data_IF_021521963672
#
_entry.id   IF_021521963672
#
_cell.length_a   1.000
_cell.length_b   1.000
_cell.length_c   1.000
_cell.angle_alpha   90.00
_cell.angle_beta   90.00
_cell.angle_gamma   90.00
#
_symmetry.space_group_name_H-M   'P 1'
#
loop_
_entity.id
_entity.type
_entity.pdbx_description
1 polymer ?
#
# COMPACT_ATOMS: atom_id res chain seq x y z
N UNK A 1 31.65 -13.40 8.29
CA UNK A 1 32.91 -14.42 7.62
C UNK A 1 34.26 -14.53 8.34
N UNK A 2 34.15 -14.51 9.59
CA UNK A 2 35.81 -13.99 10.15
C UNK A 2 35.23 -15.47 11.47
N UNK A 3 34.19 -15.65 11.52
CA UNK A 3 33.89 -17.26 12.04
C UNK A 3 34.42 -18.84 11.57
N UNK A 4 34.06 -18.66 10.21
CA UNK A 4 34.87 -19.90 9.20
C UNK A 4 36.10 -20.06 9.27
N UNK A 5 37.33 -18.70 9.36
CA UNK A 5 38.35 -19.18 9.13
C UNK A 5 38.79 -19.44 10.46
N UNK A 6 38.29 -18.54 11.80
CA UNK A 6 38.61 -19.24 13.07
C UNK A 6 38.37 -20.74 13.20
N UNK A 7 37.11 -21.29 13.09
CA UNK A 7 37.21 -22.82 12.82
C UNK A 7 38.05 -23.66 11.88
N UNK A 8 38.63 -23.07 10.84
CA UNK A 8 39.46 -23.91 9.75
C UNK A 8 40.72 -23.97 10.19
N UNK A 9 41.19 -23.17 11.50
CA UNK A 9 42.61 -22.73 12.47
C UNK A 9 42.64 -24.04 13.38
N UNK A 10 41.27 -23.87 13.71
CA UNK A 10 41.01 -24.95 15.31
C UNK A 10 41.26 -26.04 14.53
N UNK A 11 40.33 -26.89 13.67
CA UNK A 11 40.85 -27.62 12.93
C UNK A 11 41.73 -28.46 12.70
N UNK A 12 42.32 -27.46 12.03
CA UNK A 12 44.14 -27.70 11.57
C UNK A 12 45.04 -28.05 12.74
N UNK A 13 44.94 -27.07 13.96
CA UNK A 13 45.69 -27.16 14.71
C UNK A 13 45.45 -28.64 15.22
N UNK A 14 44.28 -29.09 15.61
CA UNK A 14 43.85 -30.08 16.11
C UNK A 14 44.64 -31.59 15.73
N UNK A 15 44.40 -31.51 13.94
CA UNK A 15 44.68 -32.42 13.09
C UNK A 15 46.09 -32.98 13.20
N UNK A 16 47.36 -31.81 13.67
CA UNK A 16 48.51 -31.14 13.84
C UNK A 16 49.04 -31.76 15.25
N UNK A 17 48.39 -31.35 16.07
CA UNK A 17 48.09 -31.81 17.67
C UNK A 17 48.19 -33.73 17.38
N UNK A 18 46.70 -34.23 16.78
CA UNK A 18 46.90 -35.04 16.95
C UNK A 18 47.81 -36.23 15.95
N UNK A 19 48.26 -35.79 14.60
CA UNK A 19 49.49 -35.86 14.26
C UNK A 19 50.52 -36.43 15.11
N UNK A 20 51.58 -35.62 15.89
CA UNK A 20 52.01 -35.00 16.92
C UNK A 20 52.07 -36.45 17.76
N UNK A 21 50.89 -36.28 18.61
CA UNK A 21 50.81 -37.27 19.88
C UNK A 21 50.73 -38.70 18.91
N UNK A 22 50.47 -39.12 18.18
CA UNK A 22 50.58 -40.08 17.40
C UNK A 22 52.19 -40.43 16.66
N UNK A 23 52.61 -39.63 15.97
CA UNK A 23 54.39 -39.72 16.04
C UNK A 23 54.89 -39.67 16.93
N UNK A 24 54.92 -39.41 18.40
CA UNK A 24 55.20 -39.03 19.63
C UNK A 24 55.47 -40.66 20.15
N UNK A 25 54.33 -41.15 20.21
CA UNK A 25 53.87 -42.17 20.99
C UNK A 25 54.10 -43.45 20.23
N UNK A 26 54.79 -43.82 18.79
CA UNK A 26 55.25 -44.60 18.05
C UNK A 26 56.63 -44.97 18.63
N UNK A 27 57.05 -44.99 19.22
CA UNK A 27 57.81 -46.13 19.74
C UNK A 27 57.95 -47.14 20.58
N UNK A 28 58.32 -48.44 20.21
CA UNK A 28 58.27 -49.36 21.06
C UNK A 28 57.69 -50.16 22.84
N UNK A 29 57.28 -51.27 21.90
CA UNK A 29 57.10 -52.97 22.93
C UNK A 29 56.80 -51.80 24.26
N UNK A 30 56.03 -52.57 24.49
CA UNK A 30 54.83 -52.90 25.85
C UNK A 30 53.63 -51.66 26.15
N UNK A 31 52.71 -51.85 25.33
CA UNK A 31 51.07 -51.30 25.91
C UNK A 31 51.12 -51.77 27.60
N UNK A 32 51.68 -51.21 28.29
CA UNK A 32 51.32 -50.68 29.94
C UNK A 32 50.15 -49.69 29.76
N UNK A 33 49.63 -50.53 30.99
CA UNK A 33 48.39 -49.85 31.50
C UNK A 33 48.35 -47.90 31.63
N UNK A 34 49.36 -47.73 31.41
CA UNK A 34 49.41 -46.12 31.01
C UNK A 34 49.47 -45.21 29.82
N UNK A 35 49.44 -46.24 28.38
CA UNK A 35 48.82 -45.90 27.39
C UNK A 35 47.11 -45.72 26.94
N UNK A 36 46.57 -46.58 27.54
CA UNK A 36 44.87 -46.86 27.39
C UNK A 36 44.23 -45.71 28.47
N UNK A 37 45.17 -45.45 29.37
CA UNK A 37 44.98 -43.84 29.95
C UNK A 37 45.14 -42.74 29.20
N UNK A 38 46.39 -42.75 28.90
CA UNK A 38 46.37 -41.18 27.52
C UNK A 38 45.49 -41.40 26.58
N UNK A 39 45.07 -42.31 25.83
CA UNK A 39 44.01 -42.37 25.06
C UNK A 39 43.17 -42.34 25.49
N UNK A 40 42.00 -42.79 26.31
CA UNK A 40 41.10 -42.61 27.09
C UNK A 40 40.77 -40.31 27.31
N UNK A 41 41.83 -40.24 28.19
CA UNK A 41 42.08 -39.23 28.56
C UNK A 41 42.02 -38.23 26.96
N UNK A 42 43.19 -38.62 26.15
CA UNK A 42 42.80 -37.46 25.38
C UNK A 42 41.83 -37.50 24.46
N UNK A 43 40.96 -38.63 23.94
CA UNK A 43 39.88 -38.50 23.78
C UNK A 43 38.35 -38.01 24.21
N UNK A 44 38.51 -38.12 25.94
CA UNK A 44 37.64 -37.37 26.77
C UNK A 44 37.75 -35.60 26.20
N UNK A 45 38.98 -35.16 26.43
CA UNK A 45 39.30 -34.06 26.23
C UNK A 45 38.81 -33.74 24.62
N UNK A 46 38.88 -34.19 23.59
CA UNK A 46 38.67 -33.85 22.26
C UNK A 46 36.95 -33.85 22.57
N UNK A 47 35.99 -35.16 22.62
CA UNK A 47 35.09 -34.69 23.43
C UNK A 47 34.27 -33.77 24.01
N UNK A 48 35.04 -33.09 25.12
CA UNK A 48 34.61 -32.29 25.81
C UNK A 48 34.77 -30.50 24.91
N UNK A 49 35.76 -30.69 23.82
CA UNK A 49 36.12 -29.18 23.21
C UNK A 49 35.19 -29.38 22.00
N UNK A 50 34.48 -30.65 21.62
CA UNK A 50 33.65 -30.65 20.67
C UNK A 50 32.33 -30.46 21.13
N UNK A 51 31.72 -30.63 22.10
CA UNK A 51 30.76 -30.55 22.66
C UNK A 51 30.54 -28.77 23.05
N UNK A 52 31.70 -28.92 23.66
CA UNK A 52 31.62 -26.51 24.07
C UNK A 52 31.63 -26.16 22.73
N UNK A 53 32.23 -26.49 22.00
CA UNK A 53 32.13 -25.77 20.60
C UNK A 53 30.51 -26.12 20.07
N UNK A 54 29.91 -27.53 20.01
CA UNK A 54 28.51 -27.32 19.33
C UNK A 54 27.55 -26.49 20.81
N UNK A 55 27.63 -26.28 21.57
CA UNK A 55 26.92 -25.35 22.44
C UNK A 55 27.31 -24.20 22.18
N UNK A 56 28.63 -23.35 22.35
CA UNK A 56 28.65 -22.01 21.70
C UNK A 56 28.06 -21.94 20.40
N UNK A 57 28.26 -22.85 19.04
CA UNK A 57 27.62 -22.61 18.06
C UNK A 57 26.18 -22.44 18.13
N UNK A 58 25.28 -22.95 18.68
CA UNK A 58 24.07 -22.93 18.94
C UNK A 58 23.39 -21.95 19.73
N UNK A 59 24.28 -21.17 20.38
CA UNK A 59 23.87 -20.00 21.13
C UNK A 59 24.21 -18.97 20.14
N UNK A 60 25.39 -18.89 19.04
CA UNK A 60 25.70 -17.95 18.38
C UNK A 60 24.74 -17.96 17.10
N UNK A 61 24.21 -18.95 17.28
CA UNK A 61 23.21 -18.81 16.17
C UNK A 61 21.51 -18.06 16.45
N UNK A 62 21.28 -18.75 17.96
CA UNK A 62 20.40 -18.42 18.33
C UNK A 62 20.34 -16.48 18.39
N UNK A 63 21.45 -15.84 18.59
CA UNK A 63 21.58 -14.52 18.94
C UNK A 63 21.64 -13.84 17.82
N UNK A 64 21.94 -14.55 16.24
CA UNK A 64 22.11 -14.37 15.26
C UNK A 64 20.53 -14.45 14.70
N UNK A 65 19.96 -15.34 15.04
CA UNK A 65 18.46 -15.27 14.49
C UNK A 65 17.31 -14.17 15.00
N UNK A 66 17.76 -14.03 16.21
CA UNK A 66 17.05 -13.23 17.29
C UNK A 66 17.41 -11.85 16.87
N UNK A 67 18.38 -11.38 16.67
CA UNK A 67 18.95 -9.88 15.45
C UNK A 67 18.39 -9.98 14.29
N UNK A 68 18.42 -10.67 13.32
CA UNK A 68 17.61 -10.78 12.08
C UNK A 68 16.05 -10.84 12.38
N UNK A 69 15.73 -11.14 13.35
CA UNK A 69 14.28 -10.96 13.38
C UNK A 69 14.24 -10.14 13.68
N UNK A 70 14.14 -8.78 14.70
CA UNK A 70 14.60 -7.69 15.57
C UNK A 70 14.39 -6.71 14.19
N UNK A 71 15.64 -6.92 13.20
CA UNK A 71 15.82 -6.07 11.87
C UNK A 71 14.82 -6.38 10.93
N UNK A 72 13.96 -7.43 10.83
CA UNK A 72 12.63 -7.78 10.28
C UNK A 72 11.57 -7.13 10.62
N UNK A 73 11.28 -7.17 11.83
CA UNK A 73 10.67 -6.67 12.63
C UNK A 73 10.20 -5.02 12.53
N UNK A 74 11.49 -4.67 12.85
CA UNK A 74 11.87 -2.79 12.66
C UNK A 74 11.53 -2.40 10.81
N UNK A 75 12.20 -3.22 9.89
CA UNK A 75 11.60 -2.90 8.49
C UNK A 75 10.31 -3.15 8.06
N UNK A 76 9.14 -3.91 8.74
CA UNK A 76 7.90 -4.45 8.93
C UNK A 76 7.46 -3.07 9.16
N UNK A 77 7.24 -2.44 10.32
CA UNK A 77 7.05 -0.71 11.03
C UNK A 77 7.75 0.02 10.06
N UNK A 78 8.69 0.11 9.17
CA UNK A 78 8.81 1.33 8.65
C UNK A 78 8.09 1.45 6.90
N UNK A 79 8.12 0.01 6.62
CA UNK A 79 7.13 -0.40 5.62
C UNK A 79 5.90 0.01 5.96
N UNK A 80 5.43 0.09 6.57
CA UNK A 80 4.31 0.20 7.38
C UNK A 80 3.89 1.34 7.38
N UNK A 81 4.76 2.25 8.13
CA UNK A 81 4.58 3.69 8.22
C UNK A 81 4.59 4.70 7.29
N UNK A 82 5.29 4.03 5.91
CA UNK A 82 5.63 4.54 4.64
C UNK A 82 4.42 4.35 4.05
N UNK A 83 4.14 3.12 4.08
CA UNK A 83 2.60 2.85 3.46
C UNK A 83 1.75 3.92 3.95
N UNK A 84 1.51 4.43 5.18
CA UNK A 84 0.41 4.94 5.95
C UNK A 84 0.52 6.62 5.67
N UNK A 85 1.51 7.01 4.96
CA UNK A 85 2.07 8.30 5.17
C UNK A 85 1.68 8.74 3.54
N UNK A 86 2.32 7.59 2.28
CA UNK A 86 1.37 7.33 1.00
C UNK A 86 0.01 7.50 0.83
N UNK A 87 -0.48 6.58 1.77
CA UNK A 87 -2.12 7.08 1.54
C UNK A 87 -2.48 8.51 1.99
N UNK A 88 -2.08 8.93 3.44
CA UNK A 88 -2.71 9.84 3.16
C UNK A 88 -1.92 10.81 2.26
N UNK A 89 -0.88 11.53 2.02
CA UNK A 89 -0.61 11.80 0.74
C UNK A 89 -1.34 11.85 -0.65
N UNK A 90 -2.05 10.77 -0.36
CA UNK A 90 -3.20 10.42 -2.03
C UNK A 90 -4.36 11.21 -1.59
N UNK A 91 -4.45 10.42 -0.24
CA UNK A 91 -5.81 11.19 -0.10
C UNK A 91 -5.99 13.15 0.14
N UNK A 92 -5.02 13.78 0.44
CA UNK A 92 -4.66 15.30 0.55
C UNK A 92 -4.76 15.65 -1.11
N UNK A 93 -4.23 14.72 -1.86
CA UNK A 93 -3.82 15.35 -3.04
C UNK A 93 -5.22 15.10 -4.04
N UNK A 94 -6.20 13.92 -3.94
CA UNK A 94 -7.12 13.89 -4.12
C UNK A 94 -8.18 14.59 -3.58
N UNK A 95 -7.96 15.79 -2.24
CA UNK A 95 -8.66 16.28 -1.74
C UNK A 95 -8.79 17.76 -2.48
N UNK A 96 -7.01 17.58 -2.53
CA UNK A 96 -7.28 19.17 -3.77
C UNK A 96 -7.61 19.01 -5.08
N UNK A 97 -7.61 17.90 -5.80
CA UNK A 97 -8.09 17.63 -7.01
C UNK A 97 -9.72 18.44 -6.92
N UNK A 98 -10.08 17.36 -5.87
CA UNK A 98 -11.66 17.75 -5.48
C UNK A 98 -12.24 19.72 -5.45
N UNK A 99 -11.58 20.13 -4.25
CA UNK A 99 -11.53 21.61 -4.59
C UNK A 99 -11.04 22.40 -5.40
N UNK A 100 -10.00 22.02 -6.45
CA UNK A 100 -10.36 22.83 -7.71
C UNK A 100 -11.24 22.26 -8.33
N UNK A 101 -11.73 21.34 -9.11
CA UNK A 101 -12.89 21.14 -9.75
C UNK A 101 -14.22 21.47 -9.50
N UNK A 102 -14.57 21.88 -7.94
CA UNK A 102 -15.52 22.96 -7.29
C UNK A 102 -15.30 24.24 -7.50
N UNK A 103 -13.69 24.73 -7.43
CA UNK A 103 -13.73 25.86 -7.97
C UNK A 103 -14.25 26.64 -9.28
N UNK A 104 -13.84 25.57 -10.08
CA UNK A 104 -13.89 25.57 -11.99
C UNK A 104 -15.37 25.55 -12.04
N UNK A 105 -15.92 24.50 -11.21
CA UNK A 105 -17.72 24.65 -11.35
C UNK A 105 -18.14 25.72 -10.86
N UNK A 106 -17.48 26.43 -9.53
CA UNK A 106 -18.10 28.01 -9.58
C UNK A 106 -18.30 28.94 -10.25
N UNK A 107 -16.87 28.82 -11.45
CA UNK A 107 -16.95 29.88 -12.42
C UNK A 107 -17.46 29.62 -13.54
N UNK A 108 -18.50 28.25 -13.69
CA UNK A 108 -19.34 28.07 -14.64
C UNK A 108 -20.87 28.58 -13.99
N UNK A 109 -21.24 28.30 -12.59
CA UNK A 109 -21.99 29.10 -11.95
C UNK A 109 -21.91 30.59 -12.22
N UNK A 110 -21.41 30.70 -12.46
CA UNK A 110 -21.33 32.37 -12.50
C UNK A 110 -21.19 32.63 -13.82
N UNK A 111 -20.62 32.04 -14.77
CA UNK A 111 -21.33 32.78 -16.03
C UNK A 111 -22.54 32.05 -16.21
N UNK A 112 -23.00 31.40 -15.95
CA UNK A 112 -24.69 30.89 -16.09
C UNK A 112 -25.35 32.24 -15.46
N UNK A 113 -25.02 32.38 -14.95
CA UNK A 113 -25.72 33.74 -13.90
C UNK A 113 -25.67 35.05 -15.26
N UNK A 114 -24.43 35.43 -16.30
CA UNK A 114 -24.60 36.00 -16.78
C UNK A 114 -25.34 35.76 -18.28
N UNK A 115 -24.89 34.45 -18.48
CA UNK A 115 -25.65 34.18 -19.79
C UNK A 115 -26.42 32.09 -19.59
N UNK A 116 -27.05 32.20 -19.31
CA UNK A 116 -27.96 30.73 -19.01
C UNK A 116 -27.96 29.85 -20.57
N UNK A 117 -26.48 28.87 -20.23
CA UNK A 117 -26.66 28.14 -21.83
C UNK A 117 -26.70 26.96 -21.10
N UNK A 118 -27.13 25.99 -21.87
CA UNK A 118 -27.55 24.44 -21.56
C UNK A 118 -25.75 23.72 -21.37
N UNK A 119 -24.79 24.00 -22.24
CA UNK A 119 -23.34 23.38 -22.12
C UNK A 119 -23.01 23.85 -20.65
N UNK A 120 -23.18 25.38 -20.54
CA UNK A 120 -22.68 26.09 -18.76
C UNK A 120 -23.10 24.99 -18.05
N UNK A 121 -24.60 25.01 -17.60
CA UNK A 121 -24.98 24.32 -16.91
C UNK A 121 -24.54 22.99 -17.04
N UNK A 122 -24.41 21.81 -17.84
CA UNK A 122 -24.07 20.56 -17.86
C UNK A 122 -22.31 20.42 -17.46
N UNK A 123 -21.45 21.65 -18.05
CA UNK A 123 -20.15 21.52 -17.24
C UNK A 123 -20.02 21.63 -15.54
N UNK A 124 -21.06 22.59 -15.13
CA UNK A 124 -21.20 22.86 -14.08
C UNK A 124 -21.50 21.89 -13.30
N UNK A 125 -22.61 20.94 -13.52
CA UNK A 125 -22.92 19.74 -12.93
C UNK A 125 -22.10 18.85 -12.84
N UNK A 126 -21.37 18.79 -14.62
CA UNK A 126 -20.14 17.15 -14.51
C UNK A 126 -19.07 17.40 -13.63
N UNK A 127 -18.79 19.00 -13.81
CA UNK A 127 -17.37 19.39 -12.66
C UNK A 127 -18.16 19.18 -10.93
N UNK A 128 -18.85 19.36 -10.31
CA UNK A 128 -19.52 19.72 -9.30
C UNK A 128 -19.66 18.12 -9.02
N UNK A 129 -19.95 16.97 -9.81
CA UNK A 129 -20.18 15.55 -9.30
C UNK A 129 -18.84 14.99 -9.48
N UNK A 130 -17.40 15.67 -10.47
CA UNK A 130 -16.31 15.30 -10.84
C UNK A 130 -15.92 15.62 -8.79
N UNK A 131 -16.11 16.68 -8.13
CA UNK A 131 -15.81 17.07 -6.95
C UNK A 131 -16.62 16.10 -5.83
N UNK A 132 -17.78 16.12 -6.20
CA UNK A 132 -18.34 14.75 -5.01
C UNK A 132 -17.35 13.44 -5.34
N UNK A 133 -17.14 12.94 -6.52
CA UNK A 133 -16.20 11.96 -6.77
C UNK A 133 -15.51 11.56 -6.16
N UNK A 134 -14.08 12.47 -6.02
CA UNK A 134 -12.90 12.68 -5.77
C UNK A 134 -13.34 12.84 -4.27
N UNK A 135 -14.17 14.07 -3.69
CA UNK A 135 -14.37 13.84 -2.40
C UNK A 135 -14.78 12.82 -1.54
N UNK A 136 -15.70 12.05 -1.82
CA UNK A 136 -15.47 10.55 -1.34
C UNK A 136 -14.78 9.73 -1.59
N UNK A 137 -13.68 9.76 -2.28
CA UNK A 137 -12.79 8.93 -2.34
C UNK A 137 -11.69 9.44 -1.06
N UNK A 138 -11.39 10.45 -0.79
CA UNK A 138 -10.81 11.44 0.47
C UNK A 138 -11.39 11.13 1.80
N UNK A 139 -12.69 10.30 1.29
CA UNK A 139 -13.60 10.43 3.04
C UNK A 139 -13.81 11.56 3.62
N UNK A 140 -14.06 12.86 2.37
CA UNK A 140 -14.58 13.91 2.91
C UNK A 140 -15.82 14.16 2.21
N UNK A 141 -16.93 13.84 3.62
CA UNK A 141 -18.28 13.22 3.27
C UNK A 141 -19.19 14.95 3.52
N UNK A 142 -18.35 15.54 4.76
CA UNK A 142 -18.60 16.85 4.48
C UNK A 142 -18.91 17.42 3.55
N UNK A 143 -17.90 17.61 2.24
CA UNK A 143 -17.92 18.53 1.22
C UNK A 143 -18.91 18.07 0.39
N UNK A 144 -19.17 16.23 0.38
CA UNK A 144 -20.00 15.61 -0.66
C UNK A 144 -21.24 16.11 -0.52
N UNK A 145 -21.60 16.44 0.84
CA UNK A 145 -23.28 16.95 1.61
C UNK A 145 -23.58 18.22 0.86
N UNK A 146 -22.37 18.91 0.93
CA UNK A 146 -22.57 20.69 0.72
C UNK A 146 -22.68 20.31 -0.11
N UNK A 147 -22.19 20.05 -1.42
CA UNK A 147 -21.89 20.02 -3.15
C UNK A 147 -22.91 19.57 -3.83
N UNK A 148 -24.00 18.33 -3.04
CA UNK A 148 -25.38 17.53 -3.22
C UNK A 148 -26.37 18.85 -3.09
N UNK A 149 -26.14 19.40 -1.95
CA UNK A 149 -27.29 20.28 -1.92
C UNK A 149 -27.40 21.76 -2.44
N UNK A 150 -25.97 21.59 -2.95
CA UNK A 150 -25.91 22.95 -4.20
C UNK A 150 -26.67 22.30 -5.19
N UNK A 151 -26.33 21.00 -5.88
CA UNK A 151 -26.75 21.08 -6.66
C UNK A 151 -28.41 20.84 -7.08
N UNK A 152 -29.04 20.26 -5.86
CA UNK A 152 -30.00 20.15 -5.51
C UNK A 152 -31.03 21.91 -5.61
N UNK A 153 -30.33 22.70 -5.08
CA UNK A 153 -30.80 23.98 -5.19
C UNK A 153 -30.47 24.72 -6.59
N UNK A 154 -30.01 24.34 -7.41
CA UNK A 154 -29.72 25.07 -8.84
C UNK A 154 -31.02 24.10 -9.66
N UNK A 155 -30.96 22.59 -9.50
CA UNK A 155 -32.17 22.30 -10.32
C UNK A 155 -33.19 22.02 -9.79
N UNK A 156 -33.46 23.21 -9.50
CA UNK A 156 -35.07 22.94 -9.10
C UNK A 156 -36.32 22.60 -10.14
N UNK A 157 -36.39 22.85 -10.98
CA UNK A 157 -37.45 22.07 -11.98
C UNK A 157 -37.11 21.62 -13.07
N UNK A 158 -36.41 20.31 -12.69
CA UNK A 158 -35.66 19.33 -13.70
C UNK A 158 -36.17 18.77 -15.29
N UNK A 159 -37.98 19.16 -15.06
CA UNK A 159 -38.46 18.89 -15.83
C UNK A 159 -38.20 19.73 -17.01
N UNK A 160 -38.08 20.90 -16.98
CA UNK A 160 -37.93 22.05 -17.84
C UNK A 160 -36.55 22.51 -18.37
N UNK A 161 -35.51 21.76 -18.26
CA UNK A 161 -33.93 22.19 -17.86
C UNK A 161 -33.83 20.82 -19.17
N UNK A 162 -33.47 21.15 -20.44
CA UNK A 162 -33.15 20.37 -21.31
C UNK A 162 -31.72 20.40 -21.92
N UNK A 163 -31.43 18.83 -21.57
CA UNK A 163 -30.00 18.09 -22.02
C UNK A 163 -29.86 17.09 -23.38
N UNK A 164 -29.00 17.16 -23.94
CA UNK A 164 -28.58 16.51 -24.68
C UNK A 164 -28.21 14.76 -24.17
N UNK A 165 -28.55 14.10 -25.04
CA UNK A 165 -29.40 12.28 -24.10
C UNK A 165 -28.27 11.86 -24.18
N UNK A 166 -26.47 11.87 -24.55
CA UNK A 166 -25.66 11.65 -24.37
C UNK A 166 -24.70 12.10 -23.25
N UNK A 167 -25.29 13.87 -23.07
CA UNK A 167 -24.49 14.28 -21.49
C UNK A 167 -25.19 13.97 -20.35
N UNK A 168 -26.79 13.49 -20.30
CA UNK A 168 -27.51 13.13 -19.38
C UNK A 168 -27.10 11.64 -18.63
N UNK A 169 -26.87 11.04 -20.16
CA UNK A 169 -27.16 9.67 -19.84
C UNK A 169 -24.92 9.58 -19.03
N UNK A 170 -24.05 10.21 -19.73
CA UNK A 170 -22.54 10.64 -18.97
C UNK A 170 -22.97 10.83 -17.66
N UNK A 171 -23.86 12.24 -16.83
CA UNK A 171 -23.83 12.48 -15.74
C UNK A 171 -24.82 11.62 -14.86
N UNK A 172 -25.61 10.62 -15.28
CA UNK A 172 -25.82 9.42 -14.31
C UNK A 172 -24.91 8.19 -14.44
N UNK A 173 -23.94 8.25 -15.16
CA UNK A 173 -23.13 7.05 -15.38
C UNK A 173 -21.80 7.37 -14.25
N UNK A 174 -21.90 8.42 -13.98
CA UNK A 174 -21.20 9.12 -13.03
C UNK A 174 -21.47 8.86 -11.51
N UNK A 175 -22.51 8.73 -11.26
CA UNK A 175 -23.00 8.59 -10.11
C UNK A 175 -22.59 6.82 -9.53
N UNK A 176 -22.09 6.65 -10.33
CA UNK A 176 -21.56 4.51 -10.33
C UNK A 176 -19.86 4.77 -9.80
N UNK A 177 -19.57 5.70 -9.95
CA UNK A 177 -18.15 5.97 -9.37
C UNK A 177 -18.07 6.67 -8.17
N UNK A 178 -18.90 7.06 -7.35
CA UNK A 178 -19.11 7.14 -6.36
C UNK A 178 -18.90 6.18 -5.30
N UNK A 179 -17.84 6.13 -4.32
CA UNK A 179 -17.48 5.49 -3.53
C UNK A 179 -18.43 6.19 -2.09
N UNK A 180 -18.91 4.72 -1.14
CA UNK A 180 -19.19 4.68 -0.13
C UNK A 180 -20.39 5.51 -0.34
N UNK A 181 -21.06 5.84 -1.25
CA UNK A 181 -22.37 6.66 -1.56
C UNK A 181 -23.10 6.68 -0.17
N UNK A 182 -23.57 5.50 0.42
CA UNK A 182 -24.46 5.40 1.54
C UNK A 182 -23.74 6.53 2.60
N UNK A 183 -22.54 7.59 2.86
CA UNK A 183 -22.50 8.45 3.66
C UNK A 183 -22.90 9.70 3.24
N UNK A 184 -23.50 10.02 1.85
CA UNK A 184 -23.78 11.26 1.39
C UNK A 184 -24.95 11.51 1.21
N UNK A 185 -25.33 12.30 2.22
CA UNK A 185 -26.81 12.29 1.98
C UNK A 185 -27.47 13.08 1.02
N UNK A 186 -28.90 12.61 0.69
CA UNK A 186 -29.43 13.03 -0.49
C UNK A 186 -29.01 12.67 -1.94
N UNK A 187 -28.21 11.52 -1.77
CA UNK A 187 -27.35 11.60 -3.32
C UNK A 187 -28.65 10.42 -4.36
N UNK A 188 -29.15 9.87 -3.61
CA UNK A 188 -30.37 9.27 -4.16
C UNK A 188 -31.15 10.36 -4.87
N UNK A 189 -31.34 11.03 -4.45
CA UNK A 189 -32.28 12.56 -4.44
C UNK A 189 -31.61 12.99 -5.82
N UNK A 190 -30.34 13.56 -5.72
CA UNK A 190 -29.48 13.79 -6.90
C UNK A 190 -29.89 13.20 -7.95
N UNK A 191 -29.81 11.92 -8.06
CA UNK A 191 -29.54 10.82 -8.80
C UNK A 191 -30.95 10.84 -9.83
N UNK A 192 -31.63 11.04 -8.79
CA UNK A 192 -33.20 10.98 -9.41
C UNK A 192 -33.56 12.47 -10.44
N UNK A 193 -33.07 13.66 -9.09
CA UNK A 193 -33.60 14.62 -10.09
C UNK A 193 -32.76 14.89 -11.49
N UNK A 194 -31.60 14.73 -11.72
CA UNK A 194 -30.58 14.44 -12.72
C UNK A 194 -31.66 13.35 -13.98
N UNK A 195 -32.22 12.14 -13.45
CA UNK A 195 -32.57 11.55 -14.51
C UNK A 195 -33.97 11.67 -15.13
N UNK A 196 -34.53 13.30 -14.42
CA UNK A 196 -35.91 13.79 -14.76
C UNK A 196 -35.45 15.01 -15.89
N UNK A 197 -34.18 15.39 -16.13
CA UNK A 197 -33.95 15.94 -16.96
C UNK A 197 -34.38 16.17 -18.55
N UNK A 198 -34.71 16.81 -19.14
CA UNK A 198 -36.01 17.09 -20.00
C UNK A 198 -34.76 16.68 -20.98
N UNK A 199 -35.08 15.26 -22.44
CA UNK A 199 -34.07 14.96 -22.84
C UNK A 199 -34.44 15.53 -24.32
N UNK A 200 -33.00 16.12 -25.15
CA UNK A 200 -32.79 16.44 -26.30
C UNK A 200 -32.32 15.50 -27.68
N UNK A 201 -32.30 15.50 -28.73
CA UNK A 201 -31.36 14.83 -29.58
C UNK A 201 -30.15 16.06 -29.22
N UNK A 202 -28.58 14.65 -29.45
CA UNK A 202 -27.81 15.59 -29.46
C UNK A 202 -27.59 16.56 -31.06
N UNK A 203 -27.04 17.64 -30.74
CA UNK A 203 -26.76 18.58 -31.59
C UNK A 203 -26.09 17.75 -33.27
N UNK A 204 -25.21 17.21 -32.99
CA UNK A 204 -24.00 16.19 -33.61
C UNK A 204 -25.49 15.03 -34.47
N UNK A 205 -26.49 14.68 -33.95
CA UNK A 205 -27.21 13.82 -35.05
C UNK A 205 -27.77 14.42 -35.73
N UNK A 206 -28.60 15.97 -35.40
CA UNK A 206 -29.17 16.35 -36.16
C UNK A 206 -28.90 16.95 -37.37
N UNK A 207 -27.36 17.00 -37.36
CA UNK A 207 -26.25 17.33 -38.73
C UNK A 207 -25.77 16.55 -39.71
N UNK A 208 -26.51 14.81 -38.94
CA UNK A 208 -25.81 13.92 -39.64
C UNK A 208 -27.05 13.01 -40.53
N UNK A 209 -28.27 13.62 -39.83
CA UNK A 209 -29.34 12.47 -40.38
C UNK A 209 -30.16 13.53 -41.15
N UNK A 210 -29.85 15.02 -41.30
CA UNK A 210 -30.60 16.52 -42.03
C UNK A 210 -31.95 16.19 -41.60
N UNK A 211 -32.54 17.12 -41.13
CA UNK A 211 -34.35 17.02 -41.49
C UNK A 211 -34.70 17.44 -43.15
#
# INVERSE_FOLDING_TARGET
>A
MKANRLTLLVSILAIILSVIAISTLLPRTEMSFDYLGFITGSLGFLVTVLLGWNIYTIFDFRQERQDLKAYFDEQKQSVKAVGSDLRMTFKNQIANVSLLEKHISDVYSYLMGINTSIPLLFYYIHLTLGAIINSAQSENYDNCNLWVNELLAVIKEPEVIEMPITSKMYLLKSFTMICHSENIKRLDELHRVIARLKEIPDPEAKEMYGS
#
